data_IF_018230116867
#
_entry.id   IF_018230116867
#
_cell.length_a   1.000
_cell.length_b   1.000
_cell.length_c   1.000
_cell.angle_alpha   90.00
_cell.angle_beta   90.00
_cell.angle_gamma   90.00
#
_symmetry.space_group_name_H-M   'P 1'
#
loop_
_entity.id
_entity.type
_entity.pdbx_description
1 polymer ?
#
# COMPACT_ATOMS: atom_id res chain seq x y z
N UNK A 1 -5.89 -5.71 8.81
CA UNK A 1 -4.54 -5.51 7.85
C UNK A 1 -5.36 -4.95 6.26
N UNK A 2 -4.58 -4.59 5.55
CA UNK A 2 -4.90 -4.48 4.38
C UNK A 2 -3.32 -5.00 3.56
N UNK A 3 -3.10 -4.89 2.12
CA UNK A 3 -2.08 -5.13 1.82
C UNK A 3 -1.50 -3.71 0.98
N UNK A 4 -0.15 -3.96 0.75
CA UNK A 4 0.60 -2.55 -0.66
C UNK A 4 -0.09 -3.85 -1.72
N UNK A 5 0.10 -3.18 -3.40
CA UNK A 5 -0.45 -4.14 -4.19
C UNK A 5 0.55 -3.09 -4.87
N UNK A 6 1.16 -3.96 -5.97
CA UNK A 6 1.87 -3.55 -7.28
C UNK A 6 1.45 -3.18 -8.32
N UNK A 7 0.71 -2.04 -8.85
CA UNK A 7 0.68 -1.31 -9.89
C UNK A 7 1.10 -1.15 -10.89
N UNK A 8 1.04 -1.19 -12.25
CA UNK A 8 1.12 -0.97 -13.52
C UNK A 8 0.18 -1.11 -15.05
N UNK A 9 0.71 -0.87 -15.86
CA UNK A 9 -0.11 -0.60 -17.15
C UNK A 9 -0.16 -1.84 -17.76
N UNK A 10 -1.49 -2.48 -18.46
CA UNK A 10 -1.81 -3.52 -18.70
C UNK A 10 -1.08 -4.24 -19.64
N UNK A 11 -0.41 -3.43 -20.50
CA UNK A 11 0.49 -4.00 -21.56
C UNK A 11 1.91 -4.54 -20.64
N UNK A 12 2.32 -4.75 -19.15
CA UNK A 12 2.82 -5.08 -18.70
C UNK A 12 4.66 -4.48 -19.51
N UNK A 13 5.31 -4.14 -19.97
CA UNK A 13 6.31 -3.88 -20.01
C UNK A 13 7.46 -4.08 -19.47
N UNK A 14 7.61 -4.51 -18.24
CA UNK A 14 8.40 -5.11 -17.38
C UNK A 14 8.28 -6.43 -17.16
N UNK A 15 7.41 -7.03 -17.67
CA UNK A 15 6.72 -8.97 -17.71
C UNK A 15 6.49 -8.95 -15.93
N UNK A 16 6.22 -7.70 -15.09
CA UNK A 16 5.82 -7.75 -13.57
C UNK A 16 4.84 -9.42 -13.28
N UNK A 17 3.82 -9.76 -13.96
CA UNK A 17 2.33 -10.59 -13.76
C UNK A 17 3.75 -11.90 -13.60
N UNK A 18 5.28 -12.34 -14.30
CA UNK A 18 5.51 -13.14 -13.95
C UNK A 18 6.19 -13.22 -12.85
N UNK A 19 6.24 -12.37 -11.94
CA UNK A 19 7.72 -12.26 -11.00
C UNK A 19 7.32 -13.19 -9.68
N UNK A 20 8.24 -14.42 -9.64
CA UNK A 20 7.77 -14.96 -8.65
C UNK A 20 7.72 -14.79 -6.75
N UNK A 21 8.08 -13.19 -6.93
CA UNK A 21 7.89 -12.32 -5.53
C UNK A 21 8.11 -11.03 -5.92
N UNK A 22 7.96 -10.38 -4.62
CA UNK A 22 7.96 -8.88 -4.66
C UNK A 22 9.53 -8.25 -4.78
N UNK A 23 10.12 -9.46 -4.44
CA UNK A 23 11.64 -8.49 -4.99
C UNK A 23 12.17 -8.75 -6.72
N UNK A 24 11.61 -10.05 -7.19
CA UNK A 24 11.89 -10.21 -8.79
C UNK A 24 10.85 -9.34 -9.37
N UNK A 25 9.72 -8.87 -8.51
CA UNK A 25 8.99 -8.06 -9.02
C UNK A 25 9.98 -6.38 -9.55
N UNK A 26 10.13 -6.03 -8.00
CA UNK A 26 11.27 -5.09 -8.50
C UNK A 26 12.23 -4.37 -9.11
N UNK A 27 13.13 -6.16 -9.24
CA UNK A 27 14.33 -6.11 -10.28
C UNK A 27 14.13 -6.10 -11.61
N UNK A 28 12.83 -6.85 -11.94
CA UNK A 28 12.35 -6.46 -13.43
C UNK A 28 11.86 -5.28 -14.11
N UNK A 29 11.46 -4.53 -12.98
CA UNK A 29 10.99 -3.27 -13.38
C UNK A 29 12.44 -2.28 -13.26
N UNK A 30 13.56 -2.41 -12.62
CA UNK A 30 14.27 -1.51 -12.35
C UNK A 30 15.74 -1.79 -13.77
N UNK A 31 15.60 -3.26 -14.09
CA UNK A 31 16.21 -3.68 -15.35
C UNK A 31 15.81 -3.80 -16.98
N UNK A 32 14.20 -3.28 -16.41
CA UNK A 32 13.44 -2.80 -17.96
C UNK A 32 13.27 -1.31 -17.96
N UNK A 33 14.26 -0.63 -17.39
CA UNK A 33 13.77 0.95 -17.16
C UNK A 33 12.45 1.69 -17.32
N UNK A 34 11.55 0.53 -17.21
CA UNK A 34 9.93 1.20 -17.18
C UNK A 34 10.50 2.79 -15.88
N UNK A 35 9.41 3.62 -16.74
CA UNK A 35 8.90 4.08 -15.33
C UNK A 35 8.08 3.70 -13.80
N UNK A 36 8.65 4.11 -12.84
CA UNK A 36 8.12 3.70 -11.77
C UNK A 36 8.11 5.26 -11.01
N UNK A 37 6.58 5.20 -10.24
CA UNK A 37 6.46 6.69 -9.94
C UNK A 37 6.24 6.35 -8.06
N UNK A 38 7.27 6.86 -7.36
CA UNK A 38 7.10 7.14 -5.97
C UNK A 38 6.32 7.83 -5.13
N UNK A 39 5.73 7.87 -4.18
CA UNK A 39 5.28 8.86 -3.52
C UNK A 39 6.25 10.03 -3.02
N UNK A 40 7.44 9.32 -2.77
CA UNK A 40 8.52 10.43 -2.24
C UNK A 40 7.98 11.34 -1.21
N UNK A 41 7.20 11.00 -0.53
CA UNK A 41 6.45 11.79 0.50
C UNK A 41 6.68 11.38 2.07
N UNK A 42 7.77 10.27 2.80
CA UNK A 42 8.04 9.89 3.98
C UNK A 42 6.75 9.02 4.36
N UNK A 43 5.31 8.50 3.56
CA UNK A 43 4.54 8.13 3.98
C UNK A 43 5.11 6.75 4.41
N UNK A 44 3.99 6.09 4.84
CA UNK A 44 3.81 4.18 4.95
C UNK A 44 4.53 3.71 4.03
N UNK A 45 3.68 4.00 2.93
CA UNK A 45 3.60 3.39 1.28
C UNK A 45 5.14 3.50 0.26
N UNK A 46 5.56 4.99 1.26
CA UNK A 46 7.10 5.41 0.35
C UNK A 46 8.34 4.78 1.21
N UNK A 47 7.76 4.13 2.53
CA UNK A 47 8.50 4.03 3.27
C UNK A 47 8.71 2.12 2.77
N UNK A 48 7.42 1.88 2.34
CA UNK A 48 7.59 -0.06 2.41
C UNK A 48 8.48 -0.21 1.00
N UNK A 49 8.09 0.89 -0.12
CA UNK A 49 8.67 1.07 -1.53
C UNK A 49 10.07 1.57 -1.65
N UNK A 50 10.84 1.79 -0.50
CA UNK A 50 12.34 1.92 -0.28
C UNK A 50 12.68 1.30 0.34
N UNK A 51 12.16 0.32 0.90
CA UNK A 51 13.12 -0.68 1.47
C UNK A 51 13.21 -1.79 0.87
N UNK A 52 12.03 -1.85 -0.19
CA UNK A 52 12.16 -3.15 -0.91
C UNK A 52 13.64 -2.66 -1.77
N UNK A 53 13.42 -1.47 -2.50
CA UNK A 53 14.69 -1.15 -2.92
C UNK A 53 15.98 -1.20 -2.43
N UNK A 54 15.95 -0.94 -1.11
CA UNK A 54 17.10 -0.73 -0.34
C UNK A 54 17.43 -2.76 -0.07
N UNK A 55 16.32 -3.01 0.18
CA UNK A 55 16.92 -4.59 0.08
C UNK A 55 17.21 -5.24 -0.94
N UNK A 56 16.69 -4.75 -1.95
CA UNK A 56 17.71 -5.05 -3.66
C UNK A 56 19.17 -4.43 -3.89
N UNK A 57 19.34 -3.36 -2.85
CA UNK A 57 20.73 -3.00 -3.17
C UNK A 57 20.55 -2.16 -4.44
N UNK A 58 19.40 -1.53 -4.82
CA UNK A 58 19.07 -1.18 -6.28
C UNK A 58 18.96 0.51 -5.79
N UNK A 59 19.68 1.80 -5.82
CA UNK A 59 19.72 2.82 -5.78
C UNK A 59 18.68 3.23 -6.63
N UNK A 60 17.65 3.42 -6.27
CA UNK A 60 16.13 4.03 -7.07
C UNK A 60 16.51 4.82 -7.71
N UNK A 61 16.71 6.21 -6.47
CA UNK A 61 17.09 7.63 -6.43
C UNK A 61 17.62 8.10 -7.33
N UNK A 62 18.03 9.07 -8.19
CA UNK A 62 18.52 9.40 -9.29
C UNK A 62 18.32 9.04 -10.23
N UNK A 63 18.12 8.00 -10.88
CA UNK A 63 17.81 7.39 -12.48
C UNK A 63 16.43 7.94 -12.72
N UNK A 64 16.73 8.05 -13.80
CA UNK A 64 15.93 8.33 -14.74
C UNK A 64 14.21 7.66 -15.04
N UNK A 65 14.17 6.61 -15.04
CA UNK A 65 13.31 5.55 -14.63
C UNK A 65 12.05 5.72 -13.39
N UNK A 66 12.91 6.15 -12.07
CA UNK A 66 12.44 7.09 -11.08
C UNK A 66 11.77 7.94 -10.58
N UNK A 67 10.64 8.37 -10.75
CA UNK A 67 10.07 9.18 -10.55
C UNK A 67 9.59 9.55 -9.15
N UNK A 68 10.04 9.96 -8.15
CA UNK A 68 9.66 11.20 -6.93
C UNK A 68 8.70 12.06 -6.37
N UNK A 69 7.09 11.80 -6.40
CA UNK A 69 6.67 12.80 -6.96
C UNK A 69 6.59 13.78 -5.66
N UNK A 70 6.69 13.49 -4.58
CA UNK A 70 6.30 14.27 -2.99
C UNK A 70 4.86 14.60 -3.24
N UNK A 71 3.58 13.83 -3.60
CA UNK A 71 2.38 14.14 -3.70
C UNK A 71 1.71 12.63 -2.57
N UNK A 72 0.52 12.75 -2.50
CA UNK A 72 -0.35 12.13 -1.83
C UNK A 72 -0.73 10.79 -3.22
N UNK A 73 -1.15 9.78 -2.38
CA UNK A 73 -1.54 8.35 -3.33
C UNK A 73 -2.53 8.60 -3.91
N UNK A 74 -3.52 9.21 -4.44
CA UNK A 74 -4.71 9.56 -5.42
C UNK A 74 -3.93 10.02 -5.80
N UNK A 75 -2.55 11.55 -6.44
CA UNK A 75 -2.05 12.01 -7.29
C UNK A 75 -1.35 10.95 -7.78
N UNK A 76 -0.79 10.29 -7.08
CA UNK A 76 0.94 9.00 -7.38
C UNK A 76 0.02 8.26 -8.55
N UNK A 77 -0.89 7.71 -8.03
CA UNK A 77 -2.40 7.00 -9.26
C UNK A 77 -2.47 7.24 -10.34
N UNK A 78 -2.72 8.68 -10.62
CA UNK A 78 -3.39 9.89 -11.69
C UNK A 78 -1.55 9.70 -12.90
N UNK A 79 -0.42 10.23 -12.12
CA UNK A 79 0.50 10.42 -12.65
C UNK A 79 0.97 9.16 -13.62
N UNK A 80 1.29 7.75 -12.19
CA UNK A 80 1.39 6.90 -13.09
C UNK A 80 0.40 6.31 -13.76
N UNK A 81 -0.80 6.26 -13.74
CA UNK A 81 -2.13 5.91 -14.97
C UNK A 81 -1.20 7.25 -16.19
N UNK A 82 -1.36 8.30 -16.73
CA UNK A 82 -0.71 9.07 -17.48
C UNK A 82 0.50 8.45 -17.96
N UNK A 83 1.59 8.32 -17.44
CA UNK A 83 2.56 8.20 -17.65
C UNK A 83 2.97 6.75 -18.05
N UNK A 84 2.25 5.62 -17.57
CA UNK A 84 1.71 3.83 -18.37
C UNK A 84 2.83 3.56 -17.23
N UNK A 85 3.17 4.00 -15.97
CA UNK A 85 4.60 3.54 -14.83
C UNK A 85 4.10 2.61 -14.08
N UNK A 86 4.88 2.11 -13.34
CA UNK A 86 4.58 1.33 -12.34
C UNK A 86 4.50 2.29 -10.88
N UNK A 87 3.82 1.72 -9.52
CA UNK A 87 3.74 2.40 -8.78
C UNK A 87 3.17 1.39 -7.71
N UNK A 88 3.38 1.47 -6.01
CA UNK A 88 3.13 0.66 -5.16
C UNK A 88 1.86 1.47 -3.96
N UNK A 89 1.04 1.20 -4.37
CA UNK A 89 -0.31 1.34 -3.89
C UNK A 89 -1.12 0.33 -2.46
N UNK A 90 -1.67 0.65 -1.56
CA UNK A 90 -2.49 0.46 -0.81
C UNK A 90 -3.63 -0.61 -1.59
N UNK A 91 -4.37 -1.59 -1.37
CA UNK A 91 -5.59 -2.06 -2.35
C UNK A 91 -6.76 -1.08 -2.50
N UNK A 92 -7.11 -0.07 -0.88
CA UNK A 92 -8.00 0.62 -0.81
C UNK A 92 -7.77 1.94 -1.59
N UNK A 93 -6.99 2.22 -1.55
CA UNK A 93 -6.97 3.35 -2.05
C UNK A 93 -6.77 2.90 -3.64
N UNK A 94 -5.76 2.19 -4.48
CA UNK A 94 -6.22 1.45 -5.74
C UNK A 94 -7.77 1.68 -6.39
N UNK A 95 -8.42 0.78 -5.23
CA UNK A 95 -10.08 0.47 -6.12
C UNK A 95 -10.97 1.94 -5.95
N UNK A 96 -10.38 2.58 -4.74
CA UNK A 96 -11.27 4.32 -5.12
C UNK A 96 -10.41 4.88 -6.73
N UNK A 97 -9.61 4.72 -7.50
CA UNK A 97 -9.32 5.16 -8.39
C UNK A 97 -8.84 4.28 -9.50
N UNK A 98 -9.13 3.18 -9.57
CA UNK A 98 -8.81 1.99 -10.71
C UNK A 98 -9.43 2.77 -12.06
N UNK A 99 -10.97 2.79 -11.99
CA UNK A 99 -11.40 3.61 -13.29
C UNK A 99 -10.62 4.69 -13.76
N UNK A 100 -9.82 5.63 -12.75
CA UNK A 100 -9.44 6.76 -13.50
C UNK A 100 -8.21 6.81 -14.59
N UNK A 101 -7.73 5.38 -14.05
CA UNK A 101 -5.73 5.37 -13.77
C UNK A 101 -5.73 4.24 -15.10
N UNK A 102 -6.66 3.70 -15.25
CA UNK A 102 -6.38 2.40 -16.26
C UNK A 102 -5.21 1.85 -15.86
N UNK A 103 -4.79 1.50 -14.42
CA UNK A 103 -4.22 0.59 -13.90
C UNK A 103 -4.66 -0.74 -13.20
N UNK A 104 -3.85 -1.45 -13.64
CA UNK A 104 -3.87 -2.68 -13.05
C UNK A 104 -3.05 -3.40 -11.64
N UNK A 105 -3.77 -4.40 -10.76
CA UNK A 105 -2.74 -4.45 -10.20
C UNK A 105 -1.92 -5.85 -10.87
N UNK A 106 -0.74 -5.79 -10.93
CA UNK A 106 0.28 -6.54 -11.78
C UNK A 106 1.03 -7.81 -10.98
N UNK A 107 1.19 -7.28 -9.51
CA UNK A 107 1.68 -8.17 -8.59
C UNK A 107 1.29 -8.08 -7.16
N UNK A 108 0.78 -9.22 -6.50
CA UNK A 108 0.01 -9.04 -5.47
C UNK A 108 0.46 -10.54 -4.13
N UNK A 109 0.01 -10.52 -2.89
CA UNK A 109 -0.35 -11.84 -2.38
C UNK A 109 1.18 -12.14 -1.89
N UNK A 110 2.23 -11.46 -1.65
CA UNK A 110 3.77 -11.49 -1.27
C UNK A 110 3.35 -11.18 0.41
N UNK A 111 3.58 -11.74 1.28
CA UNK A 111 3.50 -11.54 2.51
C UNK A 111 4.20 -10.38 3.13
N UNK A 112 5.38 -10.37 2.23
CA UNK A 112 6.64 -8.87 2.85
C UNK A 112 5.41 -7.49 2.06
N UNK A 113 4.59 -8.03 1.46
CA UNK A 113 3.51 -6.35 0.66
C UNK A 113 2.34 -6.16 1.99
N UNK A 114 2.47 -7.21 3.28
CA UNK A 114 1.33 -7.20 4.59
C UNK A 114 1.25 -5.88 5.19
N UNK A 115 -0.19 -4.79 4.98
CA UNK A 115 -0.01 -3.83 6.10
C UNK A 115 -0.43 -3.58 7.10
N UNK A 116 -0.20 -4.16 8.33
CA UNK A 116 -0.79 -4.29 9.40
C UNK A 116 -1.17 -2.68 9.96
N UNK A 117 -2.81 -2.59 10.52
CA UNK A 117 -3.49 -1.60 11.43
C UNK A 117 -3.33 -1.83 12.70
N UNK A 118 -2.83 -0.88 13.34
CA UNK A 118 -2.57 -1.05 14.84
C UNK A 118 -3.41 0.03 15.59
N UNK A 119 -4.12 -0.04 16.73
CA UNK A 119 -4.47 1.09 17.23
C UNK A 119 -3.88 1.32 18.92
N UNK A 120 -3.43 2.65 19.14
CA UNK A 120 -2.68 2.88 20.47
C UNK A 120 -3.14 3.99 20.98
N UNK A 121 -3.46 3.33 22.31
CA UNK A 121 -4.31 4.48 23.23
C UNK A 121 -3.03 5.18 23.94
N UNK A 122 -3.06 6.20 24.02
CA UNK A 122 -2.39 7.84 24.46
C UNK A 122 -1.98 7.14 25.72
N UNK A 123 -1.10 7.41 26.32
CA UNK A 123 -0.52 7.19 27.39
C UNK A 123 -1.39 7.79 28.86
N UNK A 124 -2.20 7.40 29.76
CA UNK A 124 -3.62 8.21 30.22
C UNK A 124 -2.78 8.83 31.76
N UNK A 125 -1.45 8.36 32.11
CA UNK A 125 -0.49 9.06 32.93
C UNK A 125 0.44 10.54 32.34
N UNK A 126 0.30 10.24 31.54
CA UNK A 126 1.11 11.47 30.52
C UNK A 126 -0.09 12.70 30.14
N UNK A 127 -0.64 12.16 29.42
CA UNK A 127 -2.04 12.96 29.16
C UNK A 127 -3.41 12.52 29.79
N UNK A 128 -3.84 12.99 31.32
CA UNK A 128 -4.74 12.79 31.92
C UNK A 128 -6.15 13.19 31.82
N UNK A 129 -5.90 14.47 31.04
CA UNK A 129 -7.10 15.08 30.78
C UNK A 129 -7.76 14.86 29.26
N UNK A 130 -7.15 13.20 28.11
CA UNK A 130 -7.95 13.08 27.30
C UNK A 130 -8.40 11.97 27.82
N UNK A 131 -9.83 11.82 26.12
CA UNK A 131 -10.81 10.85 27.02
C UNK A 131 -10.88 9.02 26.30
N UNK A 132 -9.94 8.99 27.80
CA UNK A 132 -9.36 7.51 27.92
C UNK A 132 -10.54 6.75 27.75
N UNK A 133 -11.47 6.61 28.34
CA UNK A 133 -12.72 5.69 28.18
C UNK A 133 -12.86 5.65 27.11
N UNK A 134 -13.02 6.58 25.88
CA UNK A 134 -13.82 6.66 24.52
C UNK A 134 -12.72 5.54 23.86
N UNK A 135 -11.29 6.44 23.76
CA UNK A 135 -9.91 5.48 23.33
C UNK A 135 -10.19 3.96 23.93
N UNK A 136 -10.29 3.56 24.97
CA UNK A 136 -10.48 2.30 25.35
C UNK A 136 -12.32 1.59 24.74
N UNK A 137 -12.75 1.99 24.60
CA UNK A 137 -14.44 1.81 23.94
C UNK A 137 -14.42 1.57 22.64
N UNK A 138 -13.51 2.38 22.25
CA UNK A 138 -13.02 2.06 20.41
C UNK A 138 -12.17 0.98 20.08
N UNK A 139 -11.12 0.71 20.83
CA UNK A 139 -10.64 -0.27 20.96
C UNK A 139 -11.07 -1.53 21.32
N UNK A 140 -12.05 -1.67 22.26
CA UNK A 140 -12.74 -2.96 22.66
C UNK A 140 -13.57 -3.37 21.49
N UNK A 141 -14.41 -2.66 21.07
CA UNK A 141 -15.39 -2.60 19.94
C UNK A 141 -14.69 -3.30 18.70
N UNK A 142 -13.92 -2.47 18.12
CA UNK A 142 -12.92 -2.67 17.11
C UNK A 142 -12.21 -4.05 17.14
N UNK A 143 -11.69 -4.54 18.26
CA UNK A 143 -11.18 -5.96 18.15
C UNK A 143 -11.75 -7.02 18.74
N UNK A 144 -13.30 -6.31 19.06
CA UNK A 144 -14.66 -7.39 19.24
C UNK A 144 -15.16 -8.31 18.01
N UNK A 145 -16.27 -8.86 18.51
CA UNK A 145 -16.80 -9.89 17.59
C UNK A 145 -17.31 -8.63 16.73
N UNK A 146 -18.00 -7.45 16.90
CA UNK A 146 -19.06 -6.62 15.92
C UNK A 146 -17.98 -5.71 15.02
N UNK A 147 -16.68 -5.32 15.78
CA UNK A 147 -16.12 -4.92 15.07
C UNK A 147 -15.12 -5.88 13.82
N UNK A 148 -14.46 -6.89 14.26
CA UNK A 148 -14.37 -7.91 13.28
C UNK A 148 -14.74 -8.45 12.47
N UNK A 149 -16.57 -8.15 12.32
CA UNK A 149 -17.56 -8.34 11.69
C UNK A 149 -17.51 -7.34 10.68
N UNK A 150 -17.53 -6.16 11.09
CA UNK A 150 -17.48 -5.15 10.42
C UNK A 150 -16.33 -4.99 9.46
N UNK A 151 -15.17 -4.82 10.07
CA UNK A 151 -14.49 -4.99 9.21
C UNK A 151 -14.19 -6.29 8.09
N UNK A 152 -14.55 -7.44 8.14
CA UNK A 152 -14.95 -9.11 7.55
C UNK A 152 -15.84 -8.36 6.23
N UNK A 153 -17.02 -7.70 6.48
CA UNK A 153 -18.47 -7.07 5.57
C UNK A 153 -17.98 -5.87 4.89
N UNK A 154 -16.86 -4.94 4.81
CA UNK A 154 -16.53 -4.21 4.21
C UNK A 154 -15.74 -4.19 3.10
N UNK A 155 -17.04 -4.11 2.05
CA UNK A 155 -16.76 -4.27 0.41
C UNK A 155 -17.36 -3.29 -0.71
N UNK A 156 -16.57 -1.92 -0.40
CA UNK A 156 -16.49 -1.35 -1.62
C UNK A 156 -16.93 -1.96 -2.87
N UNK A 157 -17.60 -1.99 -4.09
CA UNK A 157 -17.51 -2.48 -5.19
C UNK A 157 -17.58 -3.84 -5.38
N UNK A 158 -18.15 -4.95 -4.12
CA UNK A 158 -17.81 -6.37 -4.00
C UNK A 158 -16.51 -6.75 -3.64
N UNK A 159 -15.32 -5.81 -3.40
CA UNK A 159 -14.14 -6.30 -3.05
C UNK A 159 -13.87 -6.09 -1.83
N UNK A 160 -13.49 -7.43 -1.03
CA UNK A 160 -12.99 -6.96 0.44
C UNK A 160 -11.82 -6.38 0.63
N UNK A 161 -11.67 -5.54 1.30
CA UNK A 161 -10.52 -4.67 1.09
C UNK A 161 -9.63 -4.80 2.52
N UNK A 162 -10.28 -5.10 3.32
CA UNK A 162 -10.09 -5.12 4.40
C UNK A 162 -9.97 -6.38 5.33
N UNK A 163 -8.73 -7.20 5.99
CA UNK A 163 -9.32 -8.36 6.67
C UNK A 163 -8.88 -8.42 8.60
N UNK A 164 -9.54 -9.20 8.97
CA UNK A 164 -8.91 -9.45 10.25
C UNK A 164 -7.62 -10.44 10.28
N UNK A 165 -6.86 -9.93 11.03
CA UNK A 165 -6.30 -10.50 11.41
C UNK A 165 -6.43 -11.80 12.61
N UNK A 166 -5.79 -13.41 12.33
CA UNK A 166 -6.18 -14.36 13.46
C UNK A 166 -5.98 -13.73 14.61
N UNK A 167 -6.94 -13.93 15.72
CA UNK A 167 -6.05 -13.82 16.67
C UNK A 167 -5.10 -14.56 17.79
N UNK A 168 -4.31 -13.98 18.02
CA UNK A 168 -2.99 -14.64 18.93
C UNK A 168 -3.62 -15.59 19.95
#
# INVERSE_FOLDING_TARGET
YNDFVLLGPRSDPAGVRKSSDVFDAFRRIAGSQVRFVSRGDDSGTDRMEKSYWQRLAIPAGGNRWYVSAGLGMGEVLMMAGEMQAYTLSDRATHATYSARTGLEIVFQGDPRMFNPYGLIAVNPRKYPQLNHTGARALIDWLTGPAGRAAISAFRPHGEQLFFVSPGN
#
